data_IF_645611753421
#
_entry.id   IF_645611753421
#
_cell.length_a   1.000
_cell.length_b   1.000
_cell.length_c   1.000
_cell.angle_alpha   90.00
_cell.angle_beta   90.00
_cell.angle_gamma   90.00
#
_symmetry.space_group_name_H-M   'P 1'
#
loop_
_entity.id
_entity.type
_entity.pdbx_description
1 polymer ?
#
# COMPACT_ATOMS: atom_id res chain seq x y z
N UNK A 1 -9.29 17.04 -24.41
CA UNK A 1 -8.80 17.31 -22.86
C UNK A 1 -7.23 16.94 -22.84
N UNK A 2 -6.72 17.49 -22.18
CA UNK A 2 -4.79 17.52 -22.07
C UNK A 2 -4.74 15.78 -21.61
N UNK A 3 -3.44 15.12 -22.03
CA UNK A 3 -3.18 14.13 -21.98
C UNK A 3 -1.96 14.36 -21.18
N UNK A 4 -1.40 13.66 -19.79
CA UNK A 4 -0.34 13.36 -19.31
C UNK A 4 0.01 12.23 -19.10
N UNK A 5 1.51 11.89 -18.77
CA UNK A 5 2.03 10.82 -18.33
C UNK A 5 3.08 10.83 -17.04
N UNK A 6 2.94 10.48 -15.85
CA UNK A 6 4.09 10.47 -14.89
C UNK A 6 4.65 9.54 -14.90
N UNK A 7 6.17 10.25 -14.51
CA UNK A 7 7.16 9.44 -14.01
C UNK A 7 7.59 8.47 -13.53
N UNK A 8 8.75 7.63 -13.59
CA UNK A 8 8.85 6.91 -12.55
C UNK A 8 9.48 7.63 -11.36
N UNK A 9 9.83 8.91 -11.56
CA UNK A 9 10.60 9.55 -10.77
C UNK A 9 9.32 10.42 -9.43
N UNK A 10 8.25 10.36 -10.01
CA UNK A 10 6.99 10.86 -9.53
C UNK A 10 6.66 9.98 -8.48
N UNK A 11 6.55 8.59 -8.92
CA UNK A 11 5.97 7.64 -8.32
C UNK A 11 7.05 7.49 -7.19
N UNK A 12 8.13 7.58 -6.76
CA UNK A 12 9.36 7.29 -5.92
C UNK A 12 8.64 8.51 -4.86
N UNK A 13 8.67 9.57 -5.32
CA UNK A 13 8.03 11.18 -4.00
C UNK A 13 7.27 10.01 -3.84
N UNK A 14 5.95 10.33 -4.64
CA UNK A 14 4.37 9.53 -3.90
C UNK A 14 5.13 8.46 -2.65
N UNK A 15 5.93 7.70 -2.79
CA UNK A 15 6.07 6.67 -2.22
C UNK A 15 7.10 7.06 -0.71
N UNK A 16 7.46 7.97 -1.19
CA UNK A 16 8.37 9.08 0.16
C UNK A 16 7.46 9.70 0.87
N UNK A 17 6.68 10.24 0.61
CA UNK A 17 5.32 10.91 1.23
C UNK A 17 4.52 9.85 2.07
N UNK A 18 4.09 8.45 1.67
CA UNK A 18 2.91 7.79 2.15
C UNK A 18 4.01 7.18 3.56
N UNK A 19 5.42 6.69 2.92
CA UNK A 19 6.18 6.30 4.41
C UNK A 19 6.30 7.74 5.46
N UNK A 20 6.91 8.77 4.95
CA UNK A 20 7.04 10.03 5.87
C UNK A 20 5.44 10.00 6.64
N UNK A 21 4.39 10.06 6.08
CA UNK A 21 3.13 10.14 6.67
C UNK A 21 2.96 9.17 7.93
N UNK A 22 2.82 7.71 7.23
CA UNK A 22 3.14 6.57 8.40
C UNK A 22 3.53 6.65 9.33
N UNK A 23 4.65 7.24 9.23
CA UNK A 23 6.13 7.37 10.40
C UNK A 23 5.91 8.41 11.58
N UNK A 24 4.92 9.78 10.73
CA UNK A 24 4.55 10.57 11.59
C UNK A 24 3.41 10.49 12.62
N UNK A 25 2.23 9.18 12.00
CA UNK A 25 1.25 8.56 12.09
C UNK A 25 1.63 7.85 13.55
N UNK A 26 2.77 6.93 13.61
CA UNK A 26 2.77 6.33 14.20
C UNK A 26 3.88 7.06 15.69
N UNK A 27 4.40 8.03 15.55
CA UNK A 27 4.90 8.65 16.22
C UNK A 27 3.95 9.43 17.25
N UNK A 28 3.04 9.87 16.73
CA UNK A 28 1.84 10.28 17.38
C UNK A 28 1.04 9.86 18.03
N UNK A 29 0.92 8.15 17.78
CA UNK A 29 0.11 7.06 18.50
C UNK A 29 1.23 6.76 19.25
N UNK A 30 2.53 7.22 19.35
CA UNK A 30 3.13 6.62 20.54
C UNK A 30 3.29 7.62 21.81
N UNK A 31 2.82 9.14 21.20
CA UNK A 31 2.65 10.18 21.89
C UNK A 31 2.06 10.65 23.19
N UNK A 32 0.35 10.14 22.38
CA UNK A 32 -0.70 10.08 22.48
C UNK A 32 -0.75 9.12 23.81
N UNK A 33 -0.49 8.07 23.71
CA UNK A 33 -0.37 6.95 24.64
C UNK A 33 0.99 7.45 26.08
N UNK A 34 1.32 8.77 25.96
CA UNK A 34 2.12 9.13 26.90
C UNK A 34 1.47 9.84 27.52
N UNK A 35 0.21 11.02 27.18
CA UNK A 35 -0.58 11.65 27.79
C UNK A 35 -1.91 12.05 27.93
N UNK A 36 -2.83 10.90 27.76
CA UNK A 36 -4.00 10.68 27.56
C UNK A 36 -4.75 10.13 29.19
N UNK A 37 -4.99 10.22 29.92
CA UNK A 37 -6.05 9.68 30.71
C UNK A 37 -6.92 10.31 30.64
N UNK A 38 -8.01 9.21 30.31
CA UNK A 38 -9.50 8.72 30.11
C UNK A 38 -10.59 8.54 29.00
N UNK A 39 -10.83 7.68 28.97
CA UNK A 39 -12.27 7.85 28.28
C UNK A 39 -12.61 7.45 26.82
N UNK A 40 -13.48 6.40 26.61
CA UNK A 40 -14.51 5.82 25.40
C UNK A 40 -13.36 6.13 24.17
N UNK A 41 -13.78 4.70 23.37
CA UNK A 41 -14.87 4.07 23.47
C UNK A 41 -14.37 2.42 21.86
N UNK A 42 -14.15 1.57 22.12
CA UNK A 42 -14.89 0.70 20.75
C UNK A 42 -14.72 1.13 19.48
N UNK A 43 -13.29 0.05 19.11
CA UNK A 43 -13.88 -0.06 17.51
C UNK A 43 -12.50 -0.66 16.76
N UNK A 44 -11.69 -1.65 17.03
CA UNK A 44 -11.38 -2.79 15.96
C UNK A 44 -11.00 -3.84 17.07
N UNK A 45 -10.96 -5.19 17.29
CA UNK A 45 -10.32 -5.94 17.52
C UNK A 45 -9.97 -7.06 16.96
N UNK A 46 -9.86 -6.81 15.89
CA UNK A 46 -9.43 -7.67 14.71
C UNK A 46 -8.22 -8.03 14.48
N UNK A 47 -7.10 -7.60 14.26
CA UNK A 47 -5.71 -7.08 13.96
C UNK A 47 -4.75 -7.79 14.88
N UNK A 48 -5.12 -7.85 16.47
CA UNK A 48 -3.73 -8.31 17.33
C UNK A 48 -3.43 -9.75 17.28
N UNK A 49 -4.70 -10.61 17.23
CA UNK A 49 -4.02 -11.88 16.94
C UNK A 49 -3.62 -12.82 15.51
N UNK A 50 -3.34 -11.83 14.78
CA UNK A 50 -2.61 -11.78 12.98
C UNK A 50 -1.53 -12.32 13.22
N UNK A 51 -0.73 -11.82 13.94
CA UNK A 51 0.85 -12.57 14.26
C UNK A 51 0.74 -13.40 15.07
N UNK A 52 -0.18 -13.39 16.00
CA UNK A 52 -0.39 -14.68 16.94
C UNK A 52 -0.60 -16.03 15.75
N UNK A 53 -1.58 -15.84 15.30
CA UNK A 53 -2.09 -17.19 14.09
C UNK A 53 -1.27 -17.17 12.96
N UNK A 54 -0.16 -16.38 12.47
CA UNK A 54 0.52 -16.63 12.10
C UNK A 54 1.90 -17.53 12.46
N UNK A 55 2.12 -16.80 13.81
CA UNK A 55 3.34 -17.97 14.70
C UNK A 55 2.89 -19.15 14.86
N UNK A 56 1.22 -19.15 15.30
CA UNK A 56 0.59 -20.43 15.69
C UNK A 56 0.60 -21.34 14.43
N UNK A 57 0.51 -20.89 13.27
CA UNK A 57 0.24 -22.17 11.82
C UNK A 57 1.84 -22.21 11.62
N UNK A 58 3.01 -21.73 12.28
CA UNK A 58 4.34 -21.25 11.85
C UNK A 58 5.09 -22.74 12.89
N UNK A 59 4.64 -22.70 13.79
CA UNK A 59 5.09 -23.11 15.36
C UNK A 59 4.53 -24.22 15.51
N UNK A 60 3.13 -24.59 15.70
CA UNK A 60 2.47 -25.08 15.95
C UNK A 60 2.60 -26.71 15.01
N UNK A 61 3.02 -26.60 13.60
CA UNK A 61 3.83 -27.49 12.65
C UNK A 61 5.01 -28.34 12.82
N UNK A 62 5.42 -26.99 13.30
CA UNK A 62 7.36 -27.17 13.79
C UNK A 62 7.54 -28.18 15.04
N UNK A 63 6.68 -27.76 16.24
CA UNK A 63 6.58 -28.38 17.14
C UNK A 63 5.91 -29.88 17.25
N UNK A 64 4.90 -30.08 16.73
CA UNK A 64 4.30 -31.34 16.36
C UNK A 64 5.48 -32.44 15.53
N UNK A 65 5.99 -32.10 14.45
CA UNK A 65 7.41 -32.64 13.56
C UNK A 65 7.96 -32.90 14.76
N UNK A 66 8.76 -32.36 15.56
CA UNK A 66 9.48 -32.23 16.26
C UNK A 66 9.14 -33.52 17.25
N UNK A 67 8.03 -33.56 17.79
CA UNK A 67 7.68 -34.49 18.66
C UNK A 67 7.60 -35.77 17.88
N UNK A 68 6.97 -35.78 16.70
CA UNK A 68 6.49 -36.86 15.79
C UNK A 68 8.20 -37.51 15.69
N UNK A 69 9.01 -36.17 15.57
CA UNK A 69 10.44 -36.79 14.74
C UNK A 69 10.95 -37.53 16.18
N UNK A 70 10.59 -37.38 17.25
CA UNK A 70 11.19 -38.01 18.84
C UNK A 70 10.88 -39.42 18.38
N UNK A 71 9.28 -39.52 18.29
CA UNK A 71 8.92 -41.30 18.71
C UNK A 71 9.32 -41.88 17.53
N UNK A 72 9.76 -41.63 16.47
CA UNK A 72 10.29 -42.67 15.71
C UNK A 72 11.59 -43.69 15.77
N UNK A 73 12.15 -44.65 16.00
CA UNK A 73 13.31 -45.57 16.03
C UNK A 73 13.60 -45.83 14.92
N UNK A 74 14.67 -45.23 13.88
CA UNK A 74 15.59 -45.66 12.79
C UNK A 74 15.03 -45.15 12.04
N UNK A 75 15.17 -43.90 10.82
CA UNK A 75 14.95 -43.33 10.01
C UNK A 75 15.69 -42.51 9.47
N UNK A 76 17.29 -42.96 9.74
CA UNK A 76 18.32 -41.55 9.25
C UNK A 76 17.90 -40.82 7.44
N UNK A 77 17.22 -41.97 6.58
CA UNK A 77 16.88 -41.65 5.05
C UNK A 77 15.65 -41.01 4.60
N UNK A 78 14.37 -41.56 5.69
CA UNK A 78 13.12 -40.84 5.59
C UNK A 78 13.42 -39.07 6.03
N UNK A 79 14.11 -39.27 7.07
CA UNK A 79 14.39 -37.59 8.19
C UNK A 79 15.15 -37.09 7.04
N UNK A 80 15.61 -37.23 6.18
CA UNK A 80 16.44 -36.36 5.32
C UNK A 80 15.75 -35.89 4.10
N UNK A 81 14.63 -36.80 3.30
CA UNK A 81 13.87 -36.32 2.58
C UNK A 81 12.91 -35.59 3.21
N UNK A 82 12.19 -35.55 4.05
CA UNK A 82 11.51 -34.92 4.73
C UNK A 82 11.69 -33.76 5.28
N UNK A 83 13.00 -33.21 5.55
CA UNK A 83 13.92 -32.13 6.06
C UNK A 83 13.69 -31.10 4.86
N UNK A 84 14.68 -32.38 3.63
CA UNK A 84 14.54 -31.13 2.47
C UNK A 84 13.42 -30.67 1.71
N UNK A 85 12.51 -32.03 1.89
CA UNK A 85 11.07 -31.24 1.21
C UNK A 85 10.40 -29.85 1.70
N UNK A 86 10.73 -29.96 3.30
CA UNK A 86 10.30 -28.62 4.39
C UNK A 86 11.15 -27.24 3.82
N UNK A 87 12.20 -27.58 3.34
CA UNK A 87 13.44 -26.14 3.04
C UNK A 87 12.95 -26.03 1.96
N UNK A 88 12.98 -27.07 0.56
CA UNK A 88 12.15 -26.53 -0.43
C UNK A 88 11.01 -25.74 -1.13
N UNK A 89 9.99 -26.67 0.23
CA UNK A 89 8.66 -25.91 0.21
C UNK A 89 8.80 -24.69 0.32
N UNK A 90 9.49 -24.07 1.63
CA UNK A 90 9.88 -22.68 2.75
C UNK A 90 10.42 -21.86 1.29
N UNK A 91 11.55 -22.58 0.27
CA UNK A 91 12.06 -21.71 -0.23
C UNK A 91 11.20 -21.17 -1.61
N UNK A 92 10.36 -22.34 -2.32
CA UNK A 92 9.29 -22.34 -3.10
C UNK A 92 8.47 -21.17 -3.08
N UNK A 93 8.05 -21.40 -1.56
CA UNK A 93 6.98 -19.98 -0.76
C UNK A 93 7.72 -18.85 -0.87
N UNK A 94 9.18 -18.64 -0.34
CA UNK A 94 9.58 -16.93 -0.51
C UNK A 94 9.36 -16.69 -1.94
N UNK A 95 10.20 -17.55 -2.87
CA UNK A 95 10.06 -17.01 -4.48
C UNK A 95 8.56 -16.89 -5.21
N UNK A 96 7.57 -17.81 -4.41
CA UNK A 96 6.58 -17.28 -4.96
C UNK A 96 6.08 -15.91 -4.88
N UNK A 97 5.64 -15.15 -3.42
CA UNK A 97 5.89 -14.45 -2.29
C UNK A 97 6.67 -13.21 -3.07
N UNK A 98 7.80 -13.20 -3.37
CA UNK A 98 8.64 -12.30 -4.27
C UNK A 98 8.50 -12.12 -5.51
N UNK A 99 8.89 -13.12 -6.50
CA UNK A 99 8.37 -13.18 -7.79
C UNK A 99 6.48 -12.22 -7.98
N UNK A 100 5.93 -12.90 -6.78
CA UNK A 100 4.42 -11.83 -7.19
C UNK A 100 4.56 -10.42 -7.13
N UNK A 101 4.89 -9.93 -5.88
CA UNK A 101 5.38 -8.53 -5.81
C UNK A 101 6.38 -7.99 -6.93
N UNK A 102 7.22 -8.60 -7.31
CA UNK A 102 8.26 -8.06 -8.01
C UNK A 102 7.98 -8.13 -9.55
N UNK A 103 7.03 -8.79 -10.17
CA UNK A 103 6.59 -9.02 -11.38
C UNK A 103 4.73 -8.06 -11.90
N UNK A 104 4.14 -7.98 -10.41
CA UNK A 104 3.28 -6.86 -10.38
C UNK A 104 3.35 -5.39 -10.37
N UNK A 105 4.41 -5.29 -9.66
CA UNK A 105 5.45 -3.70 -10.05
C UNK A 105 5.67 -3.67 -11.31
N UNK A 106 6.62 -4.80 -11.74
CA UNK A 106 7.52 -4.46 -13.46
C UNK A 106 6.08 -4.08 -14.18
N UNK A 107 4.80 -5.23 -14.25
CA UNK A 107 3.95 -4.93 -15.19
C UNK A 107 3.17 -3.68 -15.15
N UNK A 108 3.05 -3.02 -13.69
CA UNK A 108 2.34 -1.45 -13.56
C UNK A 108 3.52 -0.23 -13.45
N UNK A 109 4.94 -0.80 -13.86
CA UNK A 109 5.66 0.23 -14.20
C UNK A 109 6.76 0.43 -15.17
N UNK A 110 6.43 -0.64 -16.13
CA UNK A 110 6.65 -0.62 -17.74
C UNK A 110 6.18 0.47 -18.36
N UNK A 111 6.83 1.42 -19.57
CA UNK A 111 6.94 2.13 -20.40
C UNK A 111 5.14 2.61 -20.75
N UNK A 112 4.40 1.60 -21.31
CA UNK A 112 3.15 1.59 -21.34
C UNK A 112 2.26 0.88 -20.22
N UNK A 113 2.79 0.81 -19.03
CA UNK A 113 2.24 0.22 -17.92
C UNK A 113 0.95 0.98 -17.36
N UNK A 114 0.07 0.46 -16.84
CA UNK A 114 -1.07 0.93 -15.94
C UNK A 114 -0.82 2.12 -15.29
N UNK A 115 -0.04 2.30 -14.48
CA UNK A 115 0.31 3.54 -14.05
C UNK A 115 1.40 5.13 -14.92
N UNK A 116 1.81 4.62 -16.23
CA UNK A 116 2.72 5.39 -16.80
C UNK A 116 1.83 5.59 -17.96
N UNK A 117 1.25 4.79 -18.59
CA UNK A 117 0.22 5.02 -19.91
C UNK A 117 -0.28 6.45 -20.00
N UNK A 118 -0.45 6.89 -21.32
CA UNK A 118 -1.36 8.78 -21.21
C UNK A 118 -3.09 8.37 -20.28
N UNK A 119 -2.52 9.37 -19.83
CA UNK A 119 -3.82 10.19 -18.70
C UNK A 119 -4.89 10.88 -18.84
N UNK A 120 -5.95 10.59 -19.15
CA UNK A 120 -6.63 12.06 -19.11
C UNK A 120 -7.54 12.64 -18.02
N UNK A 121 -7.33 13.48 -17.63
CA UNK A 121 -8.15 13.99 -16.11
C UNK A 121 -8.88 15.01 -15.97
N UNK A 122 -10.32 14.96 -16.21
CA UNK A 122 -11.55 15.76 -16.16
C UNK A 122 -12.16 16.22 -14.54
N UNK A 123 -11.62 17.47 -14.18
CA UNK A 123 -12.32 17.96 -12.93
C UNK A 123 -13.18 18.88 -13.06
N UNK A 124 -14.81 18.05 -12.59
CA UNK A 124 -15.94 18.36 -12.12
C UNK A 124 -16.32 18.77 -11.14
N UNK A 125 -17.20 19.34 -11.52
CA UNK A 125 -17.80 20.08 -9.86
C UNK A 125 -18.30 19.00 -8.73
N UNK A 126 -18.85 17.92 -9.31
CA UNK A 126 -18.97 16.65 -8.51
C UNK A 126 -17.96 15.53 -8.44
N UNK A 127 -17.20 15.54 -9.31
CA UNK A 127 -16.02 14.53 -9.43
C UNK A 127 -14.57 15.34 -10.02
N UNK A 128 -13.58 14.00 -9.82
CA UNK A 128 -12.59 14.27 -10.82
C UNK A 128 -12.31 12.34 -11.55
N UNK A 129 -12.83 12.79 -12.67
CA UNK A 129 -12.80 11.90 -13.67
C UNK A 129 -11.18 11.21 -14.27
N UNK A 130 -10.97 10.22 -14.17
CA UNK A 130 -9.74 10.08 -14.56
C UNK A 130 -9.61 8.90 -15.88
N UNK A 131 -8.91 8.93 -16.87
CA UNK A 131 -9.31 7.97 -17.76
C UNK A 131 -7.85 7.78 -18.48
N UNK A 132 -7.70 6.39 -18.53
CA UNK A 132 -6.39 5.51 -19.65
C UNK A 132 -6.77 4.80 -20.60
N UNK A 133 -6.06 4.40 -21.23
CA UNK A 133 -6.35 3.50 -22.51
C UNK A 133 -6.69 2.11 -21.46
N UNK A 134 -6.15 1.43 -20.25
CA UNK A 134 -6.58 0.26 -19.97
C UNK A 134 -7.96 0.35 -18.44
N UNK A 135 -8.03 1.77 -17.82
CA UNK A 135 -9.23 2.23 -17.17
C UNK A 135 -9.93 3.28 -17.20
N UNK A 136 -10.98 3.52 -16.23
CA UNK A 136 -11.62 4.57 -16.05
C UNK A 136 -12.34 4.47 -14.90
N UNK A 137 -11.65 5.70 -13.83
CA UNK A 137 -12.30 6.03 -12.69
C UNK A 137 -12.73 7.25 -12.42
N UNK A 138 -13.91 7.02 -11.28
CA UNK A 138 -14.33 8.49 -10.98
C UNK A 138 -14.09 8.66 -9.19
N UNK A 139 -13.83 9.70 -9.37
CA UNK A 139 -12.82 9.94 -7.89
C UNK A 139 -14.16 10.62 -7.42
N UNK A 140 -14.96 10.70 -6.13
CA UNK A 140 -15.83 11.72 -5.39
C UNK A 140 -15.12 12.31 -4.68
N UNK A 141 -15.58 13.86 -4.88
CA UNK A 141 -14.42 14.80 -3.79
C UNK A 141 -14.40 14.15 -1.82
N UNK A 142 -16.09 13.75 -1.52
CA UNK A 142 -16.33 12.96 -0.26
C UNK A 142 -14.83 11.66 -0.25
N UNK A 143 -14.14 11.19 -0.89
CA UNK A 143 -13.43 10.19 -0.89
C UNK A 143 -11.93 10.92 -0.36
N UNK A 144 -11.51 12.39 -0.85
CA UNK A 144 -10.40 13.08 -0.27
C UNK A 144 -10.24 13.84 0.49
N UNK A 145 -9.42 13.18 1.85
CA UNK A 145 -8.97 13.85 2.95
C UNK A 145 -7.80 14.78 3.01
N UNK A 146 -7.10 15.15 2.38
CA UNK A 146 -5.98 16.20 2.30
C UNK A 146 -5.52 16.38 0.87
N UNK A 147 -4.57 17.39 0.69
CA UNK A 147 -4.07 17.56 -0.40
C UNK A 147 -2.65 18.20 -0.08
N UNK A 148 -1.72 17.43 -0.50
CA UNK A 148 -0.30 18.47 -0.81
C UNK A 148 0.29 18.95 -2.12
N UNK A 149 0.92 20.08 -1.56
CA UNK A 149 2.04 20.28 -3.11
C UNK A 149 3.26 20.47 -3.37
N UNK A 150 3.78 20.06 -4.76
CA UNK A 150 4.77 20.23 -4.88
C UNK A 150 4.70 21.28 -5.72
N UNK A 151 5.84 21.78 -6.61
CA UNK A 151 5.99 22.78 -7.64
C UNK A 151 5.25 22.69 -8.76
N UNK A 152 5.38 21.10 -9.28
CA UNK A 152 4.75 20.92 -10.10
C UNK A 152 3.63 19.86 -10.34
N UNK A 153 3.14 19.26 -9.10
CA UNK A 153 2.60 18.49 -8.30
C UNK A 153 1.18 18.34 -7.69
N UNK A 154 0.46 18.55 -7.50
CA UNK A 154 -1.18 17.66 -6.55
C UNK A 154 -1.04 16.75 -6.31
N UNK A 155 -0.82 16.39 -4.85
CA UNK A 155 -1.39 14.91 -4.40
C UNK A 155 -2.39 15.27 -3.31
N UNK A 156 -3.76 14.32 -4.38
CA UNK A 156 -4.75 14.60 -3.69
C UNK A 156 -4.60 13.06 -2.88
N UNK A 157 -4.69 12.93 -1.57
CA UNK A 157 -4.72 11.80 -0.65
C UNK A 157 -6.24 11.54 -0.13
N UNK A 158 -6.93 10.06 -0.57
CA UNK A 158 -7.99 9.49 -0.59
C UNK A 158 -7.76 8.68 1.04
N UNK A 159 -6.26 8.25 1.54
CA UNK A 159 -6.05 7.63 2.53
C UNK A 159 -4.64 7.98 2.50
N UNK A 160 -4.28 7.31 3.48
CA UNK A 160 -2.22 7.42 3.54
C UNK A 160 -1.97 6.19 2.71
N UNK A 161 -2.32 5.13 1.86
CA UNK A 161 -2.04 4.70 1.01
C UNK A 161 -2.38 5.02 -0.53
N UNK A 162 -3.38 5.51 -0.80
CA UNK A 162 -4.04 5.66 -2.10
C UNK A 162 -4.02 6.98 -2.10
N UNK A 163 -3.58 8.01 -3.22
CA UNK A 163 -3.42 8.98 -3.66
C UNK A 163 -3.40 9.39 -5.35
N UNK A 164 -3.84 10.11 -5.78
CA UNK A 164 -3.98 10.75 -6.98
C UNK A 164 -3.07 11.74 -7.31
N UNK A 165 -2.21 11.52 -8.42
CA UNK A 165 -1.16 12.28 -8.34
C UNK A 165 -1.85 13.17 -9.74
N UNK A 166 -1.72 14.70 -9.52
CA UNK A 166 -1.88 15.84 -10.88
C UNK A 166 -1.24 16.78 -11.03
N UNK A 167 -0.63 16.35 -12.12
CA UNK A 167 0.37 17.80 -12.97
C UNK A 167 -0.47 18.67 -12.94
N UNK A 168 0.32 20.24 -12.24
CA UNK A 168 -0.36 21.91 -12.22
C UNK A 168 -0.17 21.81 -13.77
N UNK A 169 0.64 21.11 -14.81
CA UNK A 169 0.51 21.74 -15.75
C UNK A 169 -0.70 21.23 -16.83
N UNK A 170 -1.55 20.39 -16.52
CA UNK A 170 -2.87 20.23 -17.15
C UNK A 170 -4.00 20.64 -16.49
N UNK A 171 -4.05 21.29 -15.33
CA UNK A 171 -5.07 21.83 -14.58
C UNK A 171 -5.01 23.40 -15.14
N UNK A 172 -6.85 23.78 -15.57
CA UNK A 172 -7.03 24.72 -15.51
C UNK A 172 -7.26 25.73 -14.29
N UNK A 173 -6.74 26.85 -14.31
CA UNK A 173 -7.22 27.45 -13.73
C UNK A 173 -8.39 27.51 -12.76
N UNK A 174 -9.69 26.78 -12.94
CA UNK A 174 -10.80 27.18 -12.27
C UNK A 174 -10.80 25.31 -11.68
N UNK A 175 -10.19 24.58 -12.86
CA UNK A 175 -9.81 22.88 -11.89
C UNK A 175 -8.54 23.53 -10.53
N UNK A 176 -7.75 24.12 -10.57
CA UNK A 176 -6.96 24.13 -9.40
C UNK A 176 -7.97 25.07 -8.49
N UNK A 177 -9.21 25.91 -8.47
CA UNK A 177 -9.52 26.94 -7.44
C UNK A 177 -10.51 25.64 -7.26
N UNK A 178 -11.14 24.90 -7.94
CA UNK A 178 -11.91 23.86 -7.56
C UNK A 178 -11.42 22.95 -6.32
N UNK A 179 -10.04 22.64 -7.05
CA UNK A 179 -9.37 21.65 -6.29
C UNK A 179 -9.31 22.25 -4.50
N UNK A 180 -8.57 23.10 -4.59
CA UNK A 180 -8.39 24.30 -3.44
C UNK A 180 -9.77 24.12 -2.56
N UNK A 181 -10.82 24.65 -2.91
CA UNK A 181 -11.78 24.57 -2.33
C UNK A 181 -12.67 23.20 -1.88
N UNK A 182 -12.63 22.23 -2.26
CA UNK A 182 -13.04 20.86 -2.19
C UNK A 182 -11.98 19.91 -0.81
N UNK A 183 -10.55 20.39 -1.27
CA UNK A 183 -9.84 19.67 -0.43
C UNK A 183 -9.02 20.26 -0.26
N UNK A 184 -8.78 20.28 1.48
CA UNK A 184 -7.89 20.84 2.73
C UNK A 184 -6.68 20.58 2.12
N UNK A 185 -5.72 21.69 2.41
CA UNK A 185 -3.99 21.70 2.05
C UNK A 185 -3.67 20.81 3.92
N UNK A 186 -2.74 19.63 3.71
CA UNK A 186 -2.43 19.10 4.94
C UNK A 186 -1.19 20.10 5.17
N UNK A 187 -1.12 20.92 6.68
CA UNK A 187 0.01 21.80 7.18
C UNK A 187 0.63 20.79 7.55
N UNK A 188 1.97 21.24 6.94
CA UNK A 188 3.07 20.57 7.28
C UNK A 188 3.44 20.19 9.18
#
# INVERSE_FOLDING_TARGET
>A
MPSFSLTRGDYADLQKRIVAQAKAQLRRGDGARAGGKGGSSNDDPGRWWLPLVLWGVSVVPLVLLFRWLESLPDMGTHLAMGAVGIVVGALAFWALVRSGSSSLQQAMFEDDGYCLAPQTLDVREDCIEQRSHAAHTLWQWAGFKHRQESDNLVFLFVDNAVCLMVPKSILTPEACALIEQRVPLQAL
#
